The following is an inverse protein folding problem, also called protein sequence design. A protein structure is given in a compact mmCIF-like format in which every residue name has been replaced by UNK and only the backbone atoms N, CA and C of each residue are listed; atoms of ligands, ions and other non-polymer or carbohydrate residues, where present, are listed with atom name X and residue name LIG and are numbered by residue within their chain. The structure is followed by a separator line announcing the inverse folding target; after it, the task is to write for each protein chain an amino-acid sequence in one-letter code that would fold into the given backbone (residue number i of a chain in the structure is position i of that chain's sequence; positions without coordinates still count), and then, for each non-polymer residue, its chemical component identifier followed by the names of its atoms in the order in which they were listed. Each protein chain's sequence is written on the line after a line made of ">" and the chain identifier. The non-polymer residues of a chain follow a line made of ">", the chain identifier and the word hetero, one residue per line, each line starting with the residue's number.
data_IF_334190704611
#
_entry.id   IF_334190704611
#
_cell.length_a   1.000
_cell.length_b   1.000
_cell.length_c   1.000
_cell.angle_alpha   90.00
_cell.angle_beta   90.00
_cell.angle_gamma   90.00
#
_symmetry.space_group_name_H-M   'P 1'
#
loop_
_entity.id
_entity.type
_entity.pdbx_description
1 polymer ?
#
# COMPACT_ATOMS: atom_id res chain seq x y z
N UNK A 1 -19.85 -10.80 -10.44
CA UNK A 1 -18.90 -12.03 -11.01
C UNK A 1 -17.80 -11.19 -10.60
N UNK A 2 -16.67 -11.84 -9.78
CA UNK A 2 -14.80 -11.17 -9.80
C UNK A 2 -14.39 -11.25 -11.28
N UNK A 3 -14.04 -10.19 -11.91
CA UNK A 3 -13.08 -10.38 -12.98
C UNK A 3 -11.39 -11.23 -12.67
N UNK A 4 -11.98 -12.61 -13.17
CA UNK A 4 -11.28 -13.86 -13.55
C UNK A 4 -9.41 -13.26 -13.47
N UNK A 5 -9.51 -11.91 -14.73
CA UNK A 5 -8.30 -11.86 -14.97
C UNK A 5 -7.80 -11.04 -14.13
N UNK A 6 -8.37 -10.10 -13.31
CA UNK A 6 -7.95 -9.44 -11.81
C UNK A 6 -7.32 -10.58 -11.18
N UNK A 7 -8.27 -11.79 -10.49
CA UNK A 7 -7.59 -12.56 -9.98
C UNK A 7 -6.19 -13.65 -10.69
N UNK A 8 -6.40 -13.54 -11.34
CA UNK A 8 -5.23 -14.44 -12.05
C UNK A 8 -3.90 -13.28 -12.15
N UNK A 9 -4.24 -12.04 -12.11
CA UNK A 9 -3.02 -10.66 -11.89
C UNK A 9 -2.67 -11.08 -10.80
N UNK A 10 -3.37 -10.88 -9.75
CA UNK A 10 -3.21 -10.59 -8.34
C UNK A 10 -2.27 -12.31 -7.43
N UNK A 11 -2.97 -12.98 -7.55
CA UNK A 11 -2.74 -14.26 -7.48
C UNK A 11 -1.17 -15.29 -7.72
N UNK A 12 -0.81 -14.13 -9.44
CA UNK A 12 0.20 -14.33 -9.84
C UNK A 12 1.55 -13.58 -9.68
N UNK A 13 1.01 -11.79 -9.01
CA UNK A 13 2.02 -11.22 -8.30
C UNK A 13 2.25 -11.62 -7.22
N UNK A 14 1.35 -12.44 -6.21
CA UNK A 14 1.74 -13.01 -5.20
C UNK A 14 3.05 -13.59 -5.30
N UNK A 15 3.46 -14.65 -6.18
CA UNK A 15 4.42 -15.49 -6.21
C UNK A 15 5.60 -15.35 -7.48
N UNK A 16 5.22 -14.40 -7.64
CA UNK A 16 6.46 -13.89 -9.13
C UNK A 16 6.95 -11.91 -8.46
N UNK A 17 7.80 -12.49 -9.21
CA UNK A 17 8.91 -11.02 -9.29
C UNK A 17 7.70 -10.39 -9.84
N UNK A 18 7.54 -8.73 -9.59
CA UNK A 18 6.37 -7.65 -9.71
C UNK A 18 6.77 -7.20 -11.37
N UNK A 19 7.93 -7.30 -11.88
CA UNK A 19 8.08 -7.34 -13.42
C UNK A 19 7.74 -8.33 -14.28
N UNK A 20 7.91 -9.74 -13.80
CA UNK A 20 6.68 -10.67 -14.43
C UNK A 20 5.66 -10.00 -14.44
N UNK A 21 4.29 -10.05 -13.21
CA UNK A 21 3.48 -9.54 -13.23
C UNK A 21 3.27 -8.42 -13.94
N UNK A 22 4.21 -7.53 -14.08
CA UNK A 22 3.62 -6.22 -15.07
C UNK A 22 4.04 -6.63 -16.86
N UNK A 23 4.50 -7.39 -17.19
CA UNK A 23 4.89 -7.46 -18.14
C UNK A 23 3.65 -8.83 -18.67
N UNK A 24 2.97 -9.44 -17.71
CA UNK A 24 1.65 -10.05 -17.66
C UNK A 24 0.31 -9.29 -17.90
N UNK A 25 0.92 -8.04 -17.15
CA UNK A 25 -0.19 -6.95 -17.85
C UNK A 25 -0.06 -6.08 -18.92
N UNK A 26 0.97 -5.96 -19.69
CA UNK A 26 1.33 -5.29 -21.04
C UNK A 26 0.64 -6.70 -22.12
N UNK A 27 0.01 -7.78 -21.97
CA UNK A 27 -0.26 -8.75 -22.87
C UNK A 27 -1.68 -8.01 -23.37
N UNK A 28 -1.81 -8.10 -24.62
CA UNK A 28 -3.05 -7.55 -25.32
C UNK A 28 -4.48 -8.44 -24.74
N UNK A 29 -4.41 -9.51 -24.37
CA UNK A 29 -5.40 -10.11 -23.99
C UNK A 29 -5.78 -9.75 -22.00
N UNK A 30 -5.00 -9.05 -21.48
CA UNK A 30 -5.28 -8.34 -20.09
C UNK A 30 -4.82 -6.66 -20.42
N UNK A 31 -4.27 -6.18 -20.35
CA UNK A 31 -4.12 -4.80 -20.33
C UNK A 31 -3.66 -3.84 -19.53
N UNK A 32 -2.81 -2.72 -19.60
CA UNK A 32 -2.56 -2.04 -18.06
C UNK A 32 -3.69 -1.36 -16.79
N UNK A 33 -4.63 -1.86 -17.34
CA UNK A 33 -5.87 -1.58 -16.71
C UNK A 33 -5.87 -2.09 -15.49
N UNK A 34 -4.95 -3.48 -15.47
CA UNK A 34 -4.74 -4.16 -14.34
C UNK A 34 -3.41 -4.42 -13.14
N UNK A 35 -2.83 -3.16 -13.68
CA UNK A 35 -1.21 -2.83 -13.22
C UNK A 35 -1.49 -2.51 -11.39
N UNK A 36 -2.62 -2.12 -10.98
CA UNK A 36 -2.74 -1.59 -9.76
C UNK A 36 -3.18 -2.87 -9.16
N UNK A 37 -3.91 -4.33 -9.55
CA UNK A 37 -3.99 -5.03 -9.16
C UNK A 37 -2.80 -5.70 -8.87
N UNK A 38 -1.80 -6.01 -9.81
CA UNK A 38 -0.46 -6.61 -9.86
C UNK A 38 0.28 -5.99 -8.57
N UNK A 39 0.01 -4.73 -8.63
CA UNK A 39 0.55 -3.67 -7.77
C UNK A 39 0.14 -4.13 -5.53
N UNK A 40 -0.78 -3.83 -6.19
CA UNK A 40 -1.37 -4.22 -4.59
C UNK A 40 -1.70 -5.34 -4.16
N UNK A 41 -1.05 -6.05 -4.82
CA UNK A 41 -0.53 -7.96 -4.61
C UNK A 41 0.33 -8.26 -4.46
N UNK A 42 1.32 -7.49 -5.01
CA UNK A 42 2.70 -7.82 -4.73
C UNK A 42 2.81 -7.19 -3.67
N UNK A 43 2.43 -5.71 -3.09
CA UNK A 43 2.61 -5.17 -1.83
C UNK A 43 2.11 -6.05 -0.39
N UNK A 44 1.09 -7.04 -0.86
CA UNK A 44 0.44 -7.88 0.43
C UNK A 44 2.55 -8.96 0.86
N UNK A 45 3.22 -9.11 -0.12
CA UNK A 45 3.86 -9.66 -0.26
C UNK A 45 4.79 -8.82 0.55
N UNK A 46 5.13 -7.61 1.33
CA UNK A 46 6.18 -6.77 2.12
C UNK A 46 7.31 -6.74 1.18
N UNK A 47 7.48 -6.57 -0.38
CA UNK A 47 8.34 -6.65 -0.66
C UNK A 47 8.87 -4.88 -1.00
N UNK A 48 8.96 -4.60 0.25
CA UNK A 48 8.92 -2.75 -0.10
C UNK A 48 10.10 -1.87 -0.90
N UNK A 49 11.28 -2.60 -0.60
CA UNK A 49 12.10 -1.70 -1.63
C UNK A 49 12.35 -2.39 -2.62
N UNK A 50 11.89 -3.45 -2.73
CA UNK A 50 11.37 -3.66 -4.65
C UNK A 50 10.91 -2.62 -5.11
N UNK A 51 9.70 -2.79 -4.54
CA UNK A 51 8.62 -1.47 -4.76
C UNK A 51 8.59 -0.08 -5.05
N UNK A 52 9.66 -0.02 -4.54
CA UNK A 52 10.16 1.99 -4.36
C UNK A 52 11.30 1.52 -5.82
N UNK A 53 11.91 0.52 -5.94
CA UNK A 53 12.89 0.59 -7.21
C UNK A 53 11.86 0.95 -8.14
N UNK A 54 10.76 -0.03 -8.46
CA UNK A 54 9.65 0.02 -9.06
C UNK A 54 9.18 1.02 -9.63
N UNK A 55 8.82 1.54 -8.38
CA UNK A 55 8.22 3.01 -8.63
C UNK A 55 8.88 4.45 -9.44
N UNK A 56 10.71 4.52 -9.21
CA UNK A 56 11.32 4.96 -9.18
C UNK A 56 11.65 4.76 -10.82
N UNK A 57 11.72 3.30 -11.28
CA UNK A 57 11.75 3.19 -12.44
C UNK A 57 10.65 3.04 -13.72
N UNK A 58 9.39 3.12 -12.94
CA UNK A 58 8.27 3.08 -14.01
C UNK A 58 7.67 4.55 -13.39
N UNK A 59 7.68 5.71 -13.33
CA UNK A 59 7.06 6.89 -12.74
C UNK A 59 5.81 6.59 -13.10
N UNK A 60 5.02 6.15 -14.70
CA UNK A 60 3.77 6.40 -15.12
C UNK A 60 3.28 5.24 -13.93
N UNK A 61 3.61 4.14 -13.65
CA UNK A 61 3.13 3.63 -12.38
C UNK A 61 2.29 4.13 -11.34
N UNK A 62 3.01 5.48 -10.37
CA UNK A 62 2.50 6.33 -9.52
C UNK A 62 1.24 6.85 -9.68
N UNK A 63 0.69 7.00 -10.75
CA UNK A 63 -0.95 7.25 -11.07
C UNK A 63 -1.25 8.17 -10.69
N UNK A 64 -0.58 9.33 -11.68
CA UNK A 64 -0.85 10.66 -11.23
C UNK A 64 -1.77 11.54 -11.06
N UNK A 65 -3.36 10.82 -10.48
CA UNK A 65 -4.69 11.45 -10.24
C UNK A 65 -5.01 10.74 -8.69
N UNK A 66 -4.23 9.82 -7.89
CA UNK A 66 -5.22 9.48 -7.09
C UNK A 66 -4.06 8.50 -6.35
N UNK A 67 -2.46 9.23 -5.87
CA UNK A 67 -1.50 8.75 -4.92
C UNK A 67 -1.65 7.23 -4.63
N UNK A 68 -1.64 6.50 -5.72
CA UNK A 68 -2.19 4.87 -5.95
C UNK A 68 -0.63 4.16 -5.22
N UNK A 69 0.82 5.40 -5.47
CA UNK A 69 2.09 5.01 -5.21
C UNK A 69 2.09 4.90 -3.46
N UNK A 70 1.66 6.08 -2.99
CA UNK A 70 1.57 6.04 -1.44
C UNK A 70 0.60 5.25 -0.82
N UNK A 71 -0.22 4.78 -1.21
CA UNK A 71 -1.36 3.39 -0.62
C UNK A 71 -0.20 1.99 -0.71
N UNK A 72 0.06 1.76 -1.97
CA UNK A 72 0.71 0.64 -2.23
C UNK A 72 2.18 0.40 -1.44
N UNK A 73 3.05 1.54 -1.12
CA UNK A 73 3.97 1.58 -0.42
C UNK A 73 3.76 1.39 0.89
N UNK A 74 2.32 2.00 1.41
CA UNK A 74 1.95 2.03 2.59
C UNK A 74 1.50 0.74 3.76
N UNK A 75 1.08 -0.47 2.36
CA UNK A 75 0.81 -1.77 2.85
C UNK A 75 2.12 -2.59 2.53
N UNK A 76 3.15 -2.21 1.26
CA UNK A 76 4.43 -3.36 1.40
C UNK A 76 5.26 -2.77 2.57
N UNK A 77 5.10 -1.47 3.39
CA UNK A 77 5.92 -1.41 4.50
C UNK A 77 5.22 -2.00 5.58
N UNK A 78 3.76 -2.01 6.19
CA UNK A 78 3.22 -2.87 7.47
C UNK A 78 3.80 -4.33 6.50
N UNK A 79 3.26 -4.91 5.92
CA UNK A 79 3.54 -6.02 5.60
C UNK A 79 5.49 -6.49 5.63
N UNK A 80 6.14 -5.87 5.54
CA UNK A 80 7.64 -5.96 5.73
C UNK A 80 8.10 -5.93 6.67
N UNK A 81 7.16 -4.97 7.81
CA UNK A 81 7.62 -4.80 9.49
C UNK A 81 7.08 -6.08 10.04
N UNK A 82 5.72 -6.78 9.30
CA UNK A 82 4.76 -7.38 9.73
C UNK A 82 6.21 -9.18 9.62
N UNK A 83 6.31 -9.08 8.50
CA UNK A 83 7.26 -10.44 8.04
C UNK A 83 8.98 -10.13 8.50
N UNK A 84 8.87 -9.18 9.31
CA UNK A 84 10.02 -8.62 9.79
C UNK A 84 11.47 -8.60 9.00
N UNK A 85 10.96 -8.41 7.71
CA UNK A 85 12.09 -8.15 6.04
C UNK A 85 13.35 -6.73 7.07
N UNK A 86 14.19 -6.40 6.70
CA UNK A 86 14.99 -5.88 7.00
C UNK A 86 14.88 -4.45 5.73
N UNK A 87 14.49 -3.19 5.79
CA UNK A 87 13.91 -2.55 5.01
C UNK A 87 14.51 -0.85 5.68
N UNK A 88 14.52 0.06 4.72
CA UNK A 88 14.79 1.33 5.27
C UNK A 88 13.44 1.91 6.06
N UNK A 89 13.83 2.64 7.20
CA UNK A 89 12.78 3.42 8.04
C UNK A 89 12.55 4.57 7.70
N UNK A 90 11.47 4.34 6.20
CA UNK A 90 11.21 5.84 5.28
C UNK A 90 9.78 6.11 6.42
N UNK A 91 9.36 5.51 8.07
CA UNK A 91 8.34 5.87 8.59
C UNK A 91 7.81 7.78 8.23
N UNK A 92 8.79 8.22 8.47
CA UNK A 92 8.57 9.86 8.84
C UNK A 92 8.28 10.27 7.69
N UNK A 93 9.43 9.52 6.16
CA UNK A 93 8.59 10.37 4.74
C UNK A 93 7.03 10.30 4.51
N UNK A 94 7.04 8.75 5.09
CA UNK A 94 5.75 8.24 4.57
C UNK A 94 4.39 8.59 4.86
N UNK A 95 4.98 8.81 6.42
CA UNK A 95 4.22 9.58 7.28
C UNK A 95 3.58 11.41 6.75
N UNK A 96 4.73 11.90 6.75
CA UNK A 96 4.74 13.21 5.85
C UNK A 96 4.10 13.77 4.73
N UNK A 97 4.12 12.70 3.88
CA UNK A 97 3.45 12.64 2.56
C UNK A 97 2.20 12.44 2.32
N UNK A 98 1.35 11.59 3.57
CA UNK A 98 0.01 10.78 3.78
C UNK A 98 -0.38 12.28 4.59
N UNK A 99 0.34 12.79 5.28
CA UNK A 99 -0.57 14.24 5.90
C UNK A 99 -0.86 15.08 4.77
N UNK A 100 0.02 15.53 3.74
CA UNK A 100 -0.95 16.16 2.68
C UNK A 100 -1.64 15.94 1.45
N UNK A 101 -1.97 14.67 2.01
CA UNK A 101 -2.84 13.92 1.08
C UNK A 101 -4.25 14.41 1.01
N UNK A 102 -5.00 15.04 -0.51
CA UNK A 102 -6.11 15.66 -0.63
C UNK A 102 -7.42 14.12 0.35
N UNK A 103 -8.16 14.52 1.20
CA UNK A 103 -9.10 13.94 1.90
C UNK A 103 -9.90 13.91 0.93
N UNK A 104 -10.34 14.02 -0.08
CA UNK A 104 -11.27 13.84 -1.38
C UNK A 104 -11.16 12.39 -1.87
N UNK A 105 -9.78 11.79 -1.68
CA UNK A 105 -9.23 10.84 -2.65
C UNK A 105 -10.01 9.78 -1.55
N UNK A 106 -10.46 8.77 -2.19
CA UNK A 106 -10.81 7.45 -1.61
C UNK A 106 -10.27 6.11 -1.89
N UNK A 107 -10.16 4.99 -1.27
CA UNK A 107 -9.64 3.86 -1.25
C UNK A 107 -10.21 2.78 -0.78
N UNK A 108 -11.20 2.37 -1.50
CA UNK A 108 -12.72 1.29 -1.12
C UNK A 108 -13.86 2.31 -0.36
N UNK A 109 -13.85 2.07 0.63
CA UNK A 109 -14.73 2.62 1.43
C UNK A 109 -14.01 3.95 2.37
N UNK A 110 -13.18 3.96 2.48
CA UNK A 110 -12.25 4.61 3.06
C UNK A 110 -11.61 6.19 2.29
N UNK A 111 -11.30 7.22 3.44
CA UNK A 111 -10.58 8.29 2.62
C UNK A 111 -8.97 7.92 2.64
N UNK A 112 -8.62 7.63 1.67
CA UNK A 112 -7.08 7.50 1.56
C UNK A 112 -5.95 7.62 2.62
N UNK A 113 -6.28 9.10 2.69
CA UNK A 113 -4.93 9.40 4.17
C UNK A 113 -5.34 8.59 5.13
N UNK A 114 -6.29 8.36 5.82
CA UNK A 114 -7.06 7.60 6.79
C UNK A 114 -6.22 5.91 6.80
N UNK A 115 -6.58 6.01 5.55
CA UNK A 115 -6.40 4.21 5.36
C UNK A 115 -4.47 4.01 5.33
N UNK A 116 -3.82 5.17 4.78
CA UNK A 116 -2.60 5.00 4.38
C UNK A 116 -1.85 5.27 6.01
N UNK A 117 -2.46 5.97 6.86
CA UNK A 117 -2.07 6.65 8.44
C UNK A 117 -2.33 4.57 8.90
N UNK A 118 -3.46 4.47 8.84
CA UNK A 118 -3.62 2.59 9.18
C UNK A 118 -2.22 1.95 9.14
N UNK A 119 -2.14 1.89 8.36
CA UNK A 119 -1.03 0.76 7.89
C UNK A 119 0.41 1.56 8.21
N UNK A 120 0.76 2.28 8.38
CA UNK A 120 1.56 3.06 9.04
C UNK A 120 2.05 3.21 10.74
N UNK A 121 0.57 3.19 11.38
CA UNK A 121 0.32 2.81 12.35
C UNK A 121 0.26 1.55 12.87
N UNK A 122 -0.04 0.54 11.94
CA UNK A 122 0.19 -0.68 12.68
C UNK A 122 1.09 -1.21 12.46
N UNK A 123 2.41 -1.05 11.29
CA UNK A 123 3.64 -1.08 11.18
C UNK A 123 4.37 -1.00 12.30
N UNK A 124 3.63 0.18 13.19
CA UNK A 124 4.60 0.51 14.20
C UNK A 124 4.28 -0.59 15.38
N UNK A 125 3.94 -1.35 15.42
CA UNK A 125 3.47 -1.74 16.63
C UNK A 125 4.31 -1.75 17.70
N UNK A 126 5.45 -2.02 17.76
CA UNK A 126 6.55 -2.11 19.02
C UNK A 126 7.19 -0.15 19.29
N UNK A 127 6.63 0.17 18.41
CA UNK A 127 7.20 2.38 18.67
C UNK A 127 5.77 2.62 18.70
N UNK A 128 5.18 3.12 19.95
CA UNK A 128 4.26 3.59 20.47
C UNK A 128 4.14 5.08 20.17
N UNK A 129 5.09 5.80 20.29
CA UNK A 129 5.27 7.30 19.88
C UNK A 129 4.48 7.30 18.35
N UNK A 130 5.64 6.76 17.05
CA UNK A 130 4.48 6.52 15.97
C UNK A 130 3.41 5.88 15.83
N UNK A 131 2.99 5.08 16.64
CA UNK A 131 1.57 4.44 16.30
C UNK A 131 0.71 5.69 17.13
N UNK A 132 0.72 6.39 17.95
CA UNK A 132 0.24 7.24 18.50
C UNK A 132 -0.33 8.47 17.32
N UNK A 133 1.02 8.72 16.87
CA UNK A 133 0.85 9.77 15.90
C UNK A 133 0.53 9.71 15.01
N UNK A 134 0.11 8.31 14.30
CA UNK A 134 -0.84 7.56 13.38
C UNK A 134 -2.11 8.05 13.58
N UNK A 135 -2.16 6.88 14.74
CA UNK A 135 -3.93 7.60 15.34
C UNK A 135 -4.48 9.20 15.52
N UNK A 136 -3.52 9.48 15.98
CA UNK A 136 -3.74 11.02 16.04
C UNK A 136 -4.50 12.02 14.89
N UNK A 137 -3.30 11.50 14.00
CA UNK A 137 -3.80 12.17 12.73
C UNK A 137 -4.85 11.56 11.66
N UNK A 138 -5.37 10.13 12.14
CA UNK A 138 -6.47 9.72 11.21
C UNK A 138 -7.87 10.74 11.66
N UNK A 139 -8.92 10.64 10.99
CA UNK A 139 -10.08 11.31 11.29
C UNK A 139 -11.73 10.62 11.50
N UNK A 140 -11.23 9.86 10.39
CA UNK A 140 -12.37 8.89 10.59
C UNK A 140 -12.54 7.64 12.07
N UNK A 141 -13.50 7.78 13.18
CA UNK A 141 -13.37 7.37 14.28
C UNK A 141 -13.70 5.82 14.44
N UNK A 142 -14.41 5.44 13.17
CA UNK A 142 -14.16 3.81 13.34
C UNK A 142 -12.96 3.61 12.88
N UNK A 143 -11.90 3.86 12.02
CA UNK A 143 -10.68 3.38 12.15
C UNK A 143 -10.07 3.40 12.84
N UNK A 144 -10.05 4.51 14.10
CA UNK A 144 -9.52 4.66 15.03
C UNK A 144 -9.72 3.97 16.37
N UNK A 145 -11.45 3.39 16.54
CA UNK A 145 -11.21 2.42 17.22
C UNK A 145 -11.03 0.98 17.12
N UNK A 146 -10.38 0.52 15.38
CA UNK A 146 -9.92 -0.77 15.28
C UNK A 146 -8.46 -1.00 15.44
N UNK A 147 -7.83 0.46 15.34
CA UNK A 147 -6.30 1.05 16.34
C UNK A 147 -5.95 0.59 17.59
N UNK A 148 -7.22 0.32 18.49
CA UNK A 148 -7.52 0.11 19.62
C UNK A 148 -7.58 -1.51 20.11
N UNK A 149 -8.48 -2.42 18.99
CA UNK A 149 -8.76 -3.89 19.33
C UNK A 149 -7.53 -4.25 18.61
N UNK A 150 -6.40 -3.71 18.14
CA UNK A 150 -5.15 -4.57 17.85
C UNK A 150 -4.25 -3.86 18.86
N UNK A 151 -5.03 -3.66 20.05
CA UNK A 151 -3.65 -3.26 21.12
C UNK A 151 -3.90 -4.56 22.20
N UNK A 152 -4.87 -5.65 22.02
CA UNK A 152 -5.11 -6.82 23.07
C UNK A 152 -4.83 -8.12 22.76
#
# INVERSE_FOLDING_TARGET
>A
MADLKAYLVESFAEITPIKLALNLCSHKNLGKKYHSNALFAFAKTGQYTELKSIFEKYPELKGAENETELNILSIAYFEAKNHRYDIEDDFDILFDRALRLDRKIKSGAAVLQDAVLFNLGLAEYHNRERKERCRKAIKNNSIKKEFYEHQR
#
